data_IF_903933859173
#
_entry.id   IF_903933859173
#
_cell.length_a   1.000
_cell.length_b   1.000
_cell.length_c   1.000
_cell.angle_alpha   90.00
_cell.angle_beta   90.00
_cell.angle_gamma   90.00
#
_symmetry.space_group_name_H-M   'P 1'
#
loop_
_entity.id
_entity.type
_entity.pdbx_description
1 polymer ?
#
# COMPACT_ATOMS: atom_id res chain seq x y z
N UNK A 1 -292.30 -27.28 83.76
CA UNK A 1 -292.18 -25.66 83.39
C UNK A 1 -290.84 -25.44 84.34
N UNK A 2 -290.40 -25.99 85.16
CA UNK A 2 -288.77 -25.27 85.53
C UNK A 2 -287.85 -26.21 85.86
N UNK A 3 -287.62 -27.06 85.47
CA UNK A 3 -286.54 -27.83 85.31
C UNK A 3 -285.79 -28.14 84.32
N UNK A 4 -286.25 -27.79 83.04
CA UNK A 4 -286.09 -28.36 81.41
C UNK A 4 -284.97 -27.13 81.80
N UNK A 5 -285.05 -25.57 81.59
CA UNK A 5 -284.76 -24.68 81.39
C UNK A 5 -283.16 -24.34 82.09
N UNK A 6 -282.88 -24.86 83.78
CA UNK A 6 -282.06 -25.12 84.56
C UNK A 6 -281.34 -25.85 83.54
N UNK A 7 -281.28 -26.89 83.53
CA UNK A 7 -280.35 -28.37 82.63
C UNK A 7 -279.76 -27.64 81.38
N UNK A 8 -280.44 -26.42 80.52
CA UNK A 8 -279.72 -25.92 79.63
C UNK A 8 -278.82 -25.37 79.65
N UNK A 9 -278.85 -24.39 80.95
CA UNK A 9 -277.89 -22.96 81.40
C UNK A 9 -276.63 -23.83 81.92
N UNK A 10 -277.24 -25.11 82.46
CA UNK A 10 -275.76 -25.47 83.11
C UNK A 10 -274.81 -26.32 82.45
N UNK A 11 -275.42 -27.09 80.48
CA UNK A 11 -274.43 -27.13 79.81
C UNK A 11 -273.90 -26.52 78.76
N UNK A 12 -274.22 -24.95 78.93
CA UNK A 12 -273.68 -23.97 77.96
C UNK A 12 -272.34 -24.02 78.67
N UNK A 13 -272.77 -23.21 80.43
CA UNK A 13 -271.40 -23.22 80.81
C UNK A 13 -270.61 -24.06 80.99
N UNK A 14 -270.42 -25.27 80.86
CA UNK A 14 -269.53 -26.57 80.75
C UNK A 14 -268.60 -26.32 79.19
N UNK A 15 -269.69 -26.20 78.13
CA UNK A 15 -268.94 -25.94 76.91
C UNK A 15 -268.01 -24.54 77.01
N UNK A 16 -268.34 -23.21 77.53
CA UNK A 16 -267.49 -22.61 77.60
C UNK A 16 -266.03 -22.49 77.82
N UNK A 17 -266.11 -23.46 79.39
CA UNK A 17 -264.63 -23.20 80.37
C UNK A 17 -264.05 -24.72 79.24
N UNK A 18 -264.68 -25.90 78.51
CA UNK A 18 -263.73 -26.21 77.54
C UNK A 18 -263.00 -25.67 77.03
N UNK A 19 -263.65 -24.73 76.23
CA UNK A 19 -263.19 -23.74 75.04
C UNK A 19 -262.51 -23.25 75.59
N UNK A 20 -262.27 -22.76 77.00
CA UNK A 20 -261.40 -21.76 77.47
C UNK A 20 -259.95 -22.90 77.71
N UNK A 21 -260.30 -24.05 78.31
CA UNK A 21 -258.90 -25.17 78.46
C UNK A 21 -258.25 -25.42 76.73
N UNK A 22 -258.96 -25.30 75.78
CA UNK A 22 -258.89 -25.69 75.02
C UNK A 22 -257.62 -25.08 73.94
N UNK A 23 -257.97 -23.82 74.44
CA UNK A 23 -257.03 -22.24 73.83
C UNK A 23 -255.98 -22.47 74.63
N UNK A 24 -256.04 -22.22 76.14
CA UNK A 24 -255.12 -22.47 76.66
C UNK A 24 -253.55 -23.72 76.63
N UNK A 25 -254.32 -24.72 75.90
CA UNK A 25 -253.50 -25.85 75.85
C UNK A 25 -252.75 -25.95 73.91
N UNK A 26 -253.09 -25.03 73.22
CA UNK A 26 -252.58 -24.64 71.57
C UNK A 26 -251.69 -23.30 72.30
N UNK A 27 -252.04 -22.73 73.27
CA UNK A 27 -251.24 -21.29 73.11
C UNK A 27 -249.70 -22.70 73.74
N UNK A 28 -249.40 -23.08 74.66
CA UNK A 28 -248.99 -24.24 74.91
C UNK A 28 -247.95 -25.10 74.09
N UNK A 29 -248.47 -25.22 73.30
CA UNK A 29 -248.04 -26.21 72.06
C UNK A 29 -247.09 -25.33 70.77
N UNK A 30 -247.67 -24.24 70.58
CA UNK A 30 -246.61 -23.37 70.09
C UNK A 30 -245.83 -22.69 70.93
N UNK A 31 -245.62 -22.52 72.31
CA UNK A 31 -244.40 -22.05 73.12
C UNK A 31 -243.58 -23.21 72.92
N UNK A 32 -243.93 -24.57 72.96
CA UNK A 32 -243.27 -25.61 72.64
C UNK A 32 -242.45 -26.24 71.39
N UNK A 33 -243.28 -25.53 70.15
CA UNK A 33 -242.59 -25.71 69.04
C UNK A 33 -241.68 -24.44 68.65
N UNK A 34 -241.23 -23.20 69.48
CA UNK A 34 -240.79 -22.10 69.43
C UNK A 34 -239.96 -22.06 70.00
N UNK A 35 -239.56 -23.33 71.12
CA UNK A 35 -238.40 -23.59 72.39
C UNK A 35 -237.45 -24.66 70.89
N UNK A 36 -238.08 -25.80 70.42
CA UNK A 36 -237.56 -26.39 69.78
C UNK A 36 -236.86 -25.99 68.50
N UNK A 37 -237.49 -25.24 68.20
CA UNK A 37 -236.62 -24.15 66.86
C UNK A 37 -235.53 -23.35 67.40
N UNK A 38 -235.66 -22.46 68.43
CA UNK A 38 -234.50 -22.47 68.85
C UNK A 38 -233.16 -23.12 69.55
N UNK A 39 -233.60 -24.83 69.98
CA UNK A 39 -232.64 -25.55 70.17
C UNK A 39 -232.10 -25.97 69.20
N UNK A 40 -232.55 -26.31 67.60
CA UNK A 40 -232.51 -26.67 66.43
C UNK A 40 -231.02 -25.78 65.64
N UNK A 41 -231.47 -24.25 66.03
CA UNK A 41 -230.62 -23.57 65.48
C UNK A 41 -229.38 -23.32 66.44
N UNK A 42 -229.77 -23.29 67.48
CA UNK A 42 -228.67 -23.29 68.51
C UNK A 42 -227.23 -24.79 68.64
N UNK A 43 -228.15 -25.56 67.98
CA UNK A 43 -227.06 -26.78 67.69
C UNK A 43 -226.40 -26.66 66.53
N UNK A 44 -227.43 -25.97 65.59
CA UNK A 44 -226.43 -25.97 63.99
C UNK A 44 -225.33 -24.88 64.00
N UNK A 45 -225.16 -24.19 65.04
CA UNK A 45 -224.32 -23.05 64.88
C UNK A 45 -223.32 -23.53 66.16
N UNK A 46 -223.36 -24.65 66.71
CA UNK A 46 -222.34 -25.45 67.72
C UNK A 46 -221.81 -26.72 66.64
N UNK A 47 -222.68 -26.79 65.46
CA UNK A 47 -221.66 -27.99 64.18
C UNK A 47 -221.19 -27.22 63.53
N UNK A 48 -221.10 -25.87 63.06
CA UNK A 48 -220.56 -24.65 62.41
C UNK A 48 -219.18 -24.63 63.58
N UNK A 49 -219.29 -24.38 64.69
CA UNK A 49 -218.14 -24.30 65.30
C UNK A 49 -217.26 -25.48 65.75
N UNK A 50 -218.23 -26.43 65.49
CA UNK A 50 -216.69 -27.68 65.60
C UNK A 50 -216.28 -27.49 64.17
N UNK A 51 -216.78 -27.73 62.95
CA UNK A 51 -216.09 -27.86 61.65
C UNK A 51 -215.09 -26.29 61.64
N UNK A 52 -214.86 -25.18 62.15
CA UNK A 52 -214.24 -24.28 62.29
C UNK A 52 -213.13 -24.67 63.16
N UNK A 53 -213.54 -25.31 64.20
CA UNK A 53 -212.10 -25.67 65.23
C UNK A 53 -211.20 -26.80 64.27
N UNK A 54 -212.18 -27.89 63.49
CA UNK A 54 -211.52 -28.87 62.99
C UNK A 54 -210.76 -28.39 61.97
N UNK A 55 -210.73 -26.98 61.00
CA UNK A 55 -210.47 -26.62 60.36
C UNK A 55 -209.06 -25.90 61.01
N UNK A 56 -209.38 -25.36 61.90
CA UNK A 56 -208.02 -24.84 62.51
C UNK A 56 -207.16 -26.01 62.87
N UNK A 57 -207.95 -26.92 63.65
CA UNK A 57 -206.73 -28.17 63.99
C UNK A 57 -205.67 -28.49 62.79
N UNK A 58 -206.66 -28.86 61.73
CA UNK A 58 -205.96 -29.42 60.40
C UNK A 58 -205.15 -27.84 59.76
N UNK A 59 -205.19 -26.85 59.63
CA UNK A 59 -204.20 -25.73 59.49
C UNK A 59 -203.15 -26.19 60.56
N UNK A 60 -203.42 -25.92 61.95
CA UNK A 60 -202.14 -26.11 62.88
C UNK A 60 -201.39 -27.23 62.42
N UNK A 61 -201.63 -28.42 62.17
CA UNK A 61 -201.26 -29.92 62.37
C UNK A 61 -200.12 -29.74 60.69
N UNK A 62 -200.38 -28.73 59.98
CA UNK A 62 -200.24 -28.41 58.61
C UNK A 62 -198.54 -27.51 58.82
N UNK A 63 -199.20 -26.61 59.76
CA UNK A 63 -197.97 -25.49 60.26
C UNK A 63 -197.30 -26.24 60.99
N UNK A 64 -197.19 -27.11 61.69
CA UNK A 64 -196.60 -27.94 62.66
C UNK A 64 -195.34 -29.01 61.66
N UNK A 65 -196.43 -29.63 60.40
CA UNK A 65 -195.46 -30.25 59.64
C UNK A 65 -194.19 -29.24 58.63
N UNK A 66 -194.87 -27.99 58.16
CA UNK A 66 -193.81 -27.38 57.67
C UNK A 66 -192.79 -26.94 58.64
N UNK A 67 -193.07 -26.38 59.90
CA UNK A 67 -191.81 -26.40 60.99
C UNK A 67 -191.12 -27.92 61.19
N UNK A 68 -191.58 -28.36 61.12
CA UNK A 68 -190.55 -29.86 61.79
C UNK A 68 -190.05 -30.06 60.23
N UNK A 69 -190.34 -29.57 59.12
CA UNK A 69 -189.08 -29.74 57.86
C UNK A 69 -188.50 -28.42 57.22
N UNK A 70 -188.63 -26.99 58.35
CA UNK A 70 -187.41 -26.66 58.45
C UNK A 70 -186.61 -26.92 59.43
N UNK A 71 -187.27 -27.35 60.47
CA UNK A 71 -186.29 -28.00 61.38
C UNK A 71 -185.31 -28.84 61.09
N UNK A 72 -185.72 -29.66 60.29
CA UNK A 72 -185.32 -30.66 59.39
C UNK A 72 -183.93 -30.21 58.86
N UNK A 73 -184.15 -29.33 57.42
CA UNK A 73 -183.16 -28.51 56.89
C UNK A 73 -182.13 -27.98 57.36
N UNK A 74 -182.63 -27.09 58.13
CA UNK A 74 -181.35 -26.26 59.51
C UNK A 74 -180.74 -27.38 59.99
N UNK A 75 -181.04 -28.66 60.41
CA UNK A 75 -180.20 -29.48 60.88
C UNK A 75 -179.49 -30.16 59.53
N UNK A 76 -179.65 -30.33 59.03
CA UNK A 76 -179.04 -30.73 57.11
C UNK A 76 -177.99 -29.49 56.88
N UNK A 77 -178.37 -28.24 57.06
CA UNK A 77 -177.37 -27.38 56.65
C UNK A 77 -176.39 -27.03 58.11
N UNK A 78 -176.69 -27.14 59.38
CA UNK A 78 -175.86 -27.44 60.33
C UNK A 78 -174.97 -28.32 60.22
N UNK A 79 -174.82 -29.24 59.28
CA UNK A 79 -174.18 -30.69 59.46
C UNK A 79 -173.53 -30.13 58.47
N UNK A 80 -173.80 -29.79 57.42
CA UNK A 80 -172.70 -28.90 56.42
C UNK A 80 -172.08 -28.00 56.81
N UNK A 81 -172.02 -27.13 57.22
CA UNK A 81 -171.96 -26.17 58.12
C UNK A 81 -170.23 -26.70 59.26
N UNK A 82 -170.68 -28.07 59.75
CA UNK A 82 -170.15 -28.36 60.38
C UNK A 82 -168.65 -29.54 60.32
N UNK A 83 -168.93 -30.13 58.52
CA UNK A 83 -168.27 -30.72 57.87
C UNK A 83 -167.10 -29.49 57.40
N UNK A 84 -167.48 -28.38 56.45
CA UNK A 84 -166.99 -27.43 55.96
C UNK A 84 -166.29 -26.61 57.13
N UNK A 85 -166.64 -26.61 58.35
CA UNK A 85 -165.40 -26.16 59.23
C UNK A 85 -164.27 -27.05 59.64
N UNK A 86 -164.78 -28.29 59.58
CA UNK A 86 -163.64 -29.28 59.55
C UNK A 86 -163.15 -29.28 58.60
N UNK A 87 -163.11 -29.07 57.29
CA UNK A 87 -162.39 -29.04 56.24
C UNK A 87 -161.43 -28.12 56.23
N UNK A 88 -161.84 -26.69 56.71
CA UNK A 88 -161.08 -25.48 57.01
C UNK A 88 -159.99 -25.90 58.15
N UNK A 89 -160.68 -26.64 58.94
CA UNK A 89 -159.61 -27.07 59.98
C UNK A 89 -158.22 -27.66 59.45
N UNK A 90 -158.55 -28.59 59.17
CA UNK A 90 -157.76 -29.65 58.25
C UNK A 90 -156.60 -28.89 57.32
N UNK A 91 -157.40 -27.86 56.33
CA UNK A 91 -156.46 -27.05 55.44
C UNK A 91 -155.88 -26.12 55.93
N UNK A 92 -155.95 -25.41 57.63
CA UNK A 92 -155.49 -24.68 58.17
C UNK A 92 -153.76 -25.12 58.46
N UNK A 93 -154.65 -26.60 59.33
CA UNK A 93 -153.50 -27.27 59.63
C UNK A 93 -152.43 -27.92 58.90
N UNK A 94 -152.65 -28.20 57.68
CA UNK A 94 -151.56 -28.42 55.97
C UNK A 94 -151.06 -27.41 56.21
N UNK A 95 -151.82 -25.89 55.90
CA UNK A 95 -150.70 -24.64 55.44
C UNK A 95 -149.78 -24.17 56.61
N UNK A 96 -150.14 -24.61 58.05
CA UNK A 96 -149.01 -24.32 58.96
C UNK A 96 -148.05 -25.20 58.91
N UNK A 97 -148.24 -26.56 58.60
CA UNK A 97 -147.32 -27.56 58.63
C UNK A 97 -146.20 -27.01 57.06
N UNK A 98 -147.01 -26.30 56.07
CA UNK A 98 -146.63 -26.28 54.57
C UNK A 98 -145.55 -24.75 55.29
N UNK A 99 -146.08 -23.32 56.01
CA UNK A 99 -145.45 -22.71 56.07
C UNK A 99 -143.96 -22.95 57.22
N UNK A 100 -144.45 -24.13 58.19
CA UNK A 100 -142.74 -24.43 59.19
C UNK A 100 -141.83 -25.03 57.80
N UNK A 101 -142.45 -26.32 57.34
CA UNK A 101 -141.35 -26.21 56.31
C UNK A 101 -140.93 -25.25 55.70
N UNK A 102 -141.58 -24.38 55.21
CA UNK A 102 -140.78 -22.97 54.60
C UNK A 102 -139.96 -22.38 55.37
N UNK A 103 -140.40 -22.14 56.60
CA UNK A 103 -139.39 -21.71 57.49
C UNK A 103 -138.42 -22.25 57.62
N UNK A 104 -137.86 -23.50 57.96
CA UNK A 104 -137.10 -24.45 58.26
C UNK A 104 -136.21 -24.32 56.41
N UNK A 105 -136.72 -24.34 55.28
CA UNK A 105 -135.83 -24.36 54.52
C UNK A 105 -135.46 -22.33 53.89
N UNK A 106 -136.38 -21.38 54.87
CA UNK A 106 -135.59 -20.01 54.48
C UNK A 106 -134.48 -20.48 55.58
N UNK A 107 -134.53 -20.62 56.71
CA UNK A 107 -133.33 -20.52 57.85
C UNK A 107 -131.91 -21.42 57.04
N UNK A 108 -132.21 -22.76 56.59
CA UNK A 108 -131.44 -23.44 55.75
C UNK A 108 -130.64 -22.95 54.56
N UNK A 109 -131.46 -22.00 53.84
CA UNK A 109 -130.60 -21.32 53.37
C UNK A 109 -130.37 -19.69 53.54
N UNK A 110 -130.66 -19.20 54.78
CA UNK A 110 -129.79 -18.09 55.12
C UNK A 110 -129.02 -18.70 55.29
N UNK A 111 -128.40 -20.02 56.51
CA UNK A 111 -126.78 -20.65 56.83
C UNK A 111 -126.01 -20.97 55.25
N UNK A 112 -126.74 -21.21 54.24
CA UNK A 112 -125.85 -21.50 53.07
C UNK A 112 -125.36 -20.11 52.88
N UNK A 113 -126.24 -19.29 52.42
CA UNK A 113 -125.73 -17.85 51.74
C UNK A 113 -124.59 -17.29 53.04
N UNK A 114 -125.17 -17.50 54.23
CA UNK A 114 -123.55 -16.90 55.00
C UNK A 114 -122.56 -17.66 54.88
N UNK A 115 -122.24 -19.21 54.65
CA UNK A 115 -121.33 -20.02 54.19
C UNK A 115 -120.78 -19.31 53.13
N UNK A 116 -121.47 -19.62 52.37
CA UNK A 116 -120.94 -18.82 50.49
C UNK A 116 -120.04 -17.44 51.11
N UNK A 117 -121.15 -16.45 52.00
CA UNK A 117 -120.31 -15.32 52.10
C UNK A 117 -119.09 -15.37 52.72
N UNK A 118 -118.79 -16.05 53.80
CA UNK A 118 -117.49 -16.75 54.38
C UNK A 118 -116.74 -16.82 53.31
N UNK A 119 -117.21 -18.51 52.73
CA UNK A 119 -116.10 -18.82 51.31
C UNK A 119 -115.76 -17.06 50.12
N UNK A 120 -116.73 -16.25 50.11
CA UNK A 120 -116.34 -15.71 49.11
C UNK A 120 -115.26 -14.45 49.59
N UNK A 121 -115.55 -13.89 51.07
CA UNK A 121 -114.59 -12.93 51.97
C UNK A 121 -113.02 -13.90 51.72
N UNK A 122 -112.82 -15.67 52.01
CA UNK A 122 -111.66 -15.87 51.93
C UNK A 122 -111.00 -15.99 50.71
N UNK A 123 -111.97 -16.23 49.68
CA UNK A 123 -111.24 -16.29 47.99
C UNK A 123 -110.91 -15.05 47.81
N UNK A 124 -112.01 -13.56 48.72
CA UNK A 124 -110.92 -12.08 48.15
C UNK A 124 -109.85 -12.17 48.74
N UNK A 125 -109.75 -12.25 50.15
CA UNK A 125 -108.26 -11.94 50.81
C UNK A 125 -107.28 -13.13 49.90
N UNK A 126 -107.38 -14.29 49.70
CA UNK A 126 -106.38 -15.03 48.68
C UNK A 126 -106.09 -14.98 47.34
N UNK A 127 -107.84 -13.76 46.54
CA UNK A 127 -107.20 -12.87 45.30
C UNK A 127 -105.98 -11.78 45.69
N UNK A 128 -106.46 -10.97 47.05
CA UNK A 128 -105.67 -9.65 47.26
C UNK A 128 -104.21 -10.32 47.26
N UNK A 129 -103.93 -11.71 48.40
CA UNK A 129 -102.64 -11.95 48.57
C UNK A 129 -101.88 -12.52 47.09
N UNK A 130 -102.32 -12.82 46.58
CA UNK A 130 -102.10 -13.44 45.11
C UNK A 130 -101.29 -11.95 44.26
N UNK A 131 -102.26 -11.15 43.82
CA UNK A 131 -101.96 -9.71 43.27
C UNK A 131 -100.81 -8.86 44.79
N UNK A 132 -100.93 -8.90 45.50
CA UNK A 132 -99.71 -8.32 46.26
C UNK A 132 -98.38 -9.09 45.98
N UNK A 133 -98.50 -10.67 45.60
CA UNK A 133 -96.88 -10.94 44.83
C UNK A 133 -96.97 -11.48 43.86
N UNK A 134 -97.62 -11.47 43.25
CA UNK A 134 -97.73 -10.44 41.49
C UNK A 134 -96.72 -9.47 41.06
N UNK A 135 -97.71 -8.16 42.01
CA UNK A 135 -96.54 -7.49 41.86
C UNK A 135 -95.50 -7.02 42.46
N UNK A 136 -95.05 -7.70 43.99
CA UNK A 136 -93.72 -8.44 44.22
C UNK A 136 -92.32 -9.41 42.77
N UNK A 137 -93.18 -9.59 42.64
CA UNK A 137 -93.03 -10.51 41.09
C UNK A 137 -92.50 -9.72 40.44
N UNK A 138 -93.24 -9.00 39.80
CA UNK A 138 -92.74 -7.83 38.46
C UNK A 138 -91.63 -7.11 38.86
N UNK A 139 -91.86 -6.37 40.28
CA UNK A 139 -90.83 -5.47 40.66
C UNK A 139 -89.75 -6.10 40.37
N UNK A 140 -89.61 -7.69 41.18
CA UNK A 140 -88.30 -8.28 41.06
C UNK A 140 -88.08 -8.56 39.63
N UNK A 141 -88.48 -8.99 38.63
CA UNK A 141 -88.11 -9.12 37.22
C UNK A 141 -87.57 -7.54 37.00
N UNK A 142 -88.29 -6.51 37.10
CA UNK A 142 -87.86 -5.48 36.30
C UNK A 142 -86.17 -5.20 36.86
N UNK A 143 -86.35 -5.43 38.52
CA UNK A 143 -84.90 -4.94 39.39
C UNK A 143 -83.61 -6.28 38.36
N UNK A 144 -84.08 -7.13 37.91
CA UNK A 144 -83.13 -8.42 37.32
C UNK A 144 -83.09 -8.06 36.01
N UNK A 145 -83.90 -7.36 35.36
CA UNK A 145 -83.87 -6.75 34.00
C UNK A 145 -82.87 -5.67 34.18
N UNK A 146 -83.00 -4.51 34.80
CA UNK A 146 -82.03 -3.68 35.06
C UNK A 146 -80.66 -4.20 35.48
N UNK A 147 -80.28 -4.86 36.31
CA UNK A 147 -78.80 -5.49 36.88
C UNK A 147 -78.16 -6.06 35.21
N UNK A 148 -79.20 -7.19 34.66
CA UNK A 148 -78.99 -7.67 33.23
C UNK A 148 -78.46 -6.56 32.49
N UNK A 149 -78.96 -5.47 32.10
CA UNK A 149 -78.70 -4.39 31.32
C UNK A 149 -77.11 -3.41 31.68
N UNK A 150 -77.45 -3.45 33.02
CA UNK A 150 -75.75 -2.84 33.43
C UNK A 150 -74.77 -3.35 33.66
N UNK A 151 -75.26 -5.15 33.64
CA UNK A 151 -74.36 -6.24 32.76
C UNK A 151 -73.68 -6.01 31.91
N UNK A 152 -74.67 -6.00 30.80
CA UNK A 152 -74.53 -5.84 29.23
C UNK A 152 -73.40 -4.47 28.95
N UNK A 153 -73.53 -3.65 29.64
CA UNK A 153 -72.78 -2.50 29.56
C UNK A 153 -71.96 -2.61 29.70
N UNK A 154 -71.33 -3.08 31.14
CA UNK A 154 -70.32 -2.97 31.65
C UNK A 154 -69.11 -4.13 30.72
N UNK A 155 -70.07 -5.57 30.33
CA UNK A 155 -68.92 -6.39 29.57
C UNK A 155 -68.93 -5.15 27.82
N UNK A 156 -69.73 -4.69 27.76
CA UNK A 156 -69.50 -3.99 26.46
C UNK A 156 -68.08 -2.96 26.26
N UNK A 157 -67.98 -2.28 27.79
CA UNK A 157 -67.51 -1.50 28.17
C UNK A 157 -65.89 -2.12 28.48
N UNK A 158 -65.80 -3.62 28.66
CA UNK A 158 -64.79 -4.31 29.19
C UNK A 158 -64.45 -4.53 27.51
N UNK A 159 -64.86 -5.32 26.57
CA UNK A 159 -65.05 -5.38 25.35
C UNK A 159 -63.96 -4.01 25.00
N UNK A 160 -63.96 -3.08 24.52
CA UNK A 160 -63.88 -1.79 24.45
C UNK A 160 -62.36 -1.79 24.88
N UNK A 161 -62.28 -1.96 26.53
CA UNK A 161 -61.20 -1.83 26.62
C UNK A 161 -60.22 -3.04 26.17
N UNK A 162 -60.43 -4.27 26.23
CA UNK A 162 -59.88 -5.34 25.79
C UNK A 162 -59.06 -5.25 24.26
N UNK A 163 -59.97 -4.35 23.37
CA UNK A 163 -59.97 -4.45 21.83
C UNK A 163 -58.83 -2.89 22.02
N UNK A 164 -58.88 -2.05 22.69
CA UNK A 164 -58.09 -0.93 23.00
C UNK A 164 -56.52 -1.55 23.61
N UNK A 165 -56.78 -2.29 24.07
CA UNK A 165 -55.05 -2.96 24.65
C UNK A 165 -54.56 -3.65 23.72
N UNK A 166 -55.41 -4.40 22.43
CA UNK A 166 -55.28 -5.45 21.72
C UNK A 166 -54.42 -4.45 20.82
N UNK A 167 -54.87 -3.40 20.40
CA UNK A 167 -54.40 -2.39 19.47
C UNK A 167 -52.99 -1.47 20.02
N UNK A 168 -53.16 -1.34 21.47
CA UNK A 168 -52.02 -0.82 21.73
C UNK A 168 -50.81 -1.90 22.02
N UNK A 169 -50.79 -2.86 21.81
CA UNK A 169 -50.18 -4.29 22.07
C UNK A 169 -49.43 -4.31 20.28
N UNK A 170 -49.73 -4.56 19.40
CA UNK A 170 -50.05 -4.29 17.96
C UNK A 170 -49.11 -3.09 18.07
N UNK A 171 -49.19 -2.02 18.13
CA UNK A 171 -48.54 -0.58 18.33
C UNK A 171 -46.92 -0.76 18.93
N UNK A 172 -46.90 -1.53 19.85
CA UNK A 172 -45.52 -1.72 20.35
C UNK A 172 -44.85 -3.03 20.04
N UNK A 173 -45.29 -3.50 19.45
CA UNK A 173 -44.74 -4.83 18.86
C UNK A 173 -44.06 -4.20 17.25
N UNK A 174 -44.71 -3.00 16.68
CA UNK A 174 -44.50 -2.50 15.34
C UNK A 174 -43.03 -1.60 15.78
N UNK A 175 -43.40 -0.89 16.65
CA UNK A 175 -42.28 -0.50 17.23
C UNK A 175 -40.90 -0.79 17.88
N UNK A 176 -41.50 -1.97 18.72
CA UNK A 176 -40.08 -3.31 19.02
C UNK A 176 -39.42 -3.43 18.00
N UNK A 177 -40.10 -3.96 16.77
CA UNK A 177 -39.34 -4.60 15.32
C UNK A 177 -39.08 -3.25 14.91
N UNK A 178 -39.35 -1.69 14.99
CA UNK A 178 -38.16 -0.87 14.17
C UNK A 178 -36.89 -0.43 15.04
N UNK A 179 -37.18 -0.60 16.46
CA UNK A 179 -36.19 -0.38 17.23
C UNK A 179 -34.59 -1.87 16.80
N UNK A 180 -35.41 -3.28 16.66
CA UNK A 180 -35.00 -4.44 16.69
C UNK A 180 -33.61 -3.99 15.16
N UNK A 181 -34.58 -3.02 14.07
CA UNK A 181 -34.02 -3.39 12.85
C UNK A 181 -32.98 -1.92 12.86
N UNK A 182 -33.37 -0.89 13.65
CA UNK A 182 -32.53 0.18 13.86
C UNK A 182 -31.18 0.03 14.40
N UNK A 183 -31.61 -1.20 15.58
CA UNK A 183 -30.48 -1.40 16.38
C UNK A 183 -29.56 -2.71 14.88
N UNK A 184 -29.97 -3.17 14.38
CA UNK A 184 -29.31 -3.85 13.30
C UNK A 184 -28.55 -3.18 12.72
N UNK A 185 -28.87 -2.17 12.20
CA UNK A 185 -28.41 -1.38 11.25
C UNK A 185 -27.03 -0.48 12.00
N UNK A 186 -27.44 -0.23 13.10
CA UNK A 186 -26.30 0.28 13.76
C UNK A 186 -25.04 -0.50 14.16
N UNK A 187 -25.15 -1.46 14.59
CA UNK A 187 -24.61 -2.59 14.57
C UNK A 187 -23.71 -2.82 13.19
N UNK A 188 -24.59 -2.85 11.56
CA UNK A 188 -23.30 -3.19 10.69
C UNK A 188 -22.77 -1.98 10.65
N UNK A 189 -22.97 -0.77 10.78
CA UNK A 189 -22.44 0.44 10.63
C UNK A 189 -20.89 0.69 11.62
N UNK A 190 -21.20 -0.16 12.71
CA UNK A 190 -19.94 -0.11 14.10
C UNK A 190 -19.02 -1.42 13.16
N UNK A 191 -19.27 -2.36 12.76
CA UNK A 191 -18.86 -3.39 11.77
C UNK A 191 -17.65 -2.71 10.77
N UNK A 192 -18.29 -1.87 10.08
CA UNK A 192 -17.55 -1.31 8.75
C UNK A 192 -16.59 -0.02 9.06
N UNK A 193 -16.99 0.93 10.47
CA UNK A 193 -16.12 1.49 11.12
C UNK A 193 -14.86 0.72 12.05
N UNK A 194 -15.00 -0.41 12.51
CA UNK A 194 -14.00 -1.17 12.88
C UNK A 194 -13.15 -1.94 11.66
N UNK A 195 -13.92 -2.11 10.63
CA UNK A 195 -13.11 -2.23 9.22
C UNK A 195 -12.00 -1.34 8.94
N UNK A 196 -12.70 -0.23 8.97
CA UNK A 196 -12.16 1.29 8.07
C UNK A 196 -10.85 1.45 9.72
N UNK A 197 -10.91 1.23 10.70
CA UNK A 197 -10.05 1.51 11.86
C UNK A 197 -8.98 0.87 11.50
N UNK A 198 -9.21 -0.57 11.41
CA UNK A 198 -7.90 -1.53 11.43
C UNK A 198 -7.93 -1.16 10.27
N UNK A 199 -7.93 -0.85 8.99
CA UNK A 199 -7.41 -0.54 7.13
C UNK A 199 -6.61 0.62 7.88
N UNK A 200 -6.90 1.42 8.41
CA UNK A 200 -6.20 2.80 8.45
C UNK A 200 -5.00 2.59 9.84
N UNK A 201 -5.08 1.58 10.81
CA UNK A 201 -3.95 1.26 11.37
C UNK A 201 -3.05 0.16 10.19
N UNK A 202 -3.03 -0.65 9.34
CA UNK A 202 -2.96 -0.55 9.26
C UNK A 202 -1.59 -0.14 7.55
N UNK A 203 -2.34 0.61 7.11
CA UNK A 203 -1.89 1.90 6.51
C UNK A 203 -1.14 2.60 7.51
N UNK A 204 -1.00 3.21 8.80
CA UNK A 204 -0.01 3.91 9.10
C UNK A 204 1.46 2.70 10.14
N UNK A 205 1.46 1.86 9.72
CA UNK A 205 2.49 0.85 10.27
C UNK A 205 2.75 0.53 8.94
N UNK A 206 2.50 0.60 7.82
CA UNK A 206 2.77 0.93 6.05
C UNK A 206 4.16 1.96 6.31
N UNK A 207 3.44 3.50 6.36
CA UNK A 207 3.92 4.38 6.31
C UNK A 207 4.68 4.39 7.47
N UNK A 208 4.59 3.74 9.04
CA UNK A 208 5.90 4.24 9.58
C UNK A 208 6.92 3.47 8.88
N UNK A 209 7.01 2.08 8.51
CA UNK A 209 7.84 0.91 8.00
C UNK A 209 8.65 1.94 6.60
N UNK A 210 7.87 2.56 5.91
CA UNK A 210 8.80 3.02 4.57
C UNK A 210 8.81 4.86 5.47
N UNK A 211 9.01 5.73 6.55
CA UNK A 211 9.48 6.51 7.17
C UNK A 211 10.57 5.74 7.23
N UNK A 212 10.63 4.88 8.50
CA UNK A 212 11.96 4.15 8.77
C UNK A 212 13.21 3.40 7.93
N UNK A 213 12.59 3.20 6.65
CA UNK A 213 13.27 3.05 5.15
C UNK A 213 13.82 4.01 5.09
N UNK A 214 13.06 4.98 5.12
CA UNK A 214 13.45 6.42 4.25
C UNK A 214 15.16 6.90 5.28
N UNK A 215 14.68 7.15 6.41
CA UNK A 215 15.67 7.29 7.50
C UNK A 215 17.05 6.72 7.13
N UNK A 216 16.87 5.47 7.05
CA UNK A 216 17.58 4.29 6.96
C UNK A 216 18.53 4.55 5.57
N UNK A 217 17.83 5.49 4.33
CA UNK A 217 18.81 6.08 3.22
C UNK A 217 19.35 6.75 3.71
N UNK A 218 18.88 7.96 4.20
CA UNK A 218 19.39 9.42 4.91
C UNK A 218 20.96 9.47 5.56
N UNK A 219 20.50 8.24 6.39
CA UNK A 219 21.47 8.19 7.16
C UNK A 219 22.39 7.55 6.32
N UNK A 220 22.52 6.31 5.50
CA UNK A 220 23.14 5.97 4.35
C UNK A 220 23.86 6.83 3.24
N UNK A 221 23.10 8.34 3.30
CA UNK A 221 23.63 8.83 2.62
C UNK A 221 24.71 10.09 2.96
N UNK A 222 24.15 10.29 4.46
CA UNK A 222 25.06 11.21 5.23
C UNK A 222 26.47 10.15 5.27
N UNK A 223 26.16 9.21 5.55
CA UNK A 223 28.13 8.18 5.47
C UNK A 223 28.73 8.85 4.26
N UNK A 224 28.11 8.28 3.39
CA UNK A 224 28.63 8.00 2.04
C UNK A 224 29.09 9.87 1.98
N UNK A 225 28.46 10.58 2.16
CA UNK A 225 29.06 12.05 1.73
C UNK A 225 30.25 12.64 2.88
N UNK A 226 30.22 12.31 3.55
CA UNK A 226 30.91 12.25 4.68
C UNK A 226 32.50 11.50 4.63
N UNK A 227 32.32 10.35 3.77
CA UNK A 227 32.99 9.83 2.94
C UNK A 227 34.26 10.11 1.99
N UNK A 228 32.83 10.67 1.10
CA UNK A 228 33.35 11.23 -0.13
C UNK A 228 34.06 12.94 0.60
N UNK A 229 33.90 13.50 1.69
CA UNK A 229 34.47 15.11 1.86
C UNK A 229 35.74 14.35 2.34
N UNK A 230 36.54 13.28 3.29
CA UNK A 230 37.32 12.58 3.85
C UNK A 230 37.85 12.37 2.42
N UNK A 231 37.25 11.62 1.25
CA UNK A 231 38.15 11.17 -0.06
C UNK A 231 39.14 12.52 -0.92
N UNK A 232 38.15 13.67 -0.34
CA UNK A 232 38.23 15.12 -1.35
C UNK A 232 39.41 15.62 -0.39
N UNK A 233 39.17 15.47 0.83
CA UNK A 233 39.88 15.93 1.73
C UNK A 233 41.85 15.51 1.46
N UNK A 234 42.09 14.33 1.67
CA UNK A 234 42.90 13.56 1.04
C UNK A 234 43.28 13.56 -0.43
N UNK A 235 42.20 13.88 -1.44
CA UNK A 235 42.80 14.20 -3.01
C UNK A 235 43.62 15.82 -2.78
N UNK A 236 42.68 16.77 -1.91
CA UNK A 236 43.44 18.15 -1.60
C UNK A 236 45.12 18.33 -1.01
N UNK A 237 44.93 17.42 -0.23
CA UNK A 237 46.28 16.85 0.68
C UNK A 237 47.72 16.80 -0.73
N UNK A 238 47.19 15.69 -1.43
CA UNK A 238 47.80 15.00 -2.32
C UNK A 238 48.72 16.47 -3.48
N UNK A 239 46.95 16.78 -4.13
CA UNK A 239 47.41 18.05 -4.96
C UNK A 239 48.31 18.76 -4.29
N UNK A 240 48.33 19.63 -3.22
CA UNK A 240 49.29 20.63 -2.34
C UNK A 240 50.67 19.94 -2.23
N UNK A 241 50.64 18.58 -1.89
CA UNK A 241 52.07 17.63 -2.11
C UNK A 241 52.88 17.62 -3.49
N UNK A 242 51.89 17.32 -4.53
CA UNK A 242 52.25 17.80 -6.10
C UNK A 242 52.32 19.03 -6.41
N UNK A 243 51.90 20.30 -5.75
CA UNK A 243 52.51 21.37 -6.17
C UNK A 243 53.42 21.94 -5.90
N UNK A 244 53.78 21.35 -4.21
CA UNK A 244 55.23 21.29 -3.72
C UNK A 244 56.33 20.73 -4.13
N UNK A 245 56.18 19.26 -4.52
CA UNK A 245 57.19 18.54 -5.61
C UNK A 245 57.80 19.19 -6.61
N UNK A 246 56.55 19.78 -7.80
CA UNK A 246 56.24 20.65 -8.78
C UNK A 246 57.30 21.67 -8.49
N UNK A 247 57.20 22.66 -7.32
CA UNK A 247 58.15 23.91 -7.07
C UNK A 247 59.31 23.38 -7.25
N UNK A 248 59.96 22.34 -6.41
CA UNK A 248 61.22 22.22 -5.93
C UNK A 248 61.87 21.50 -6.89
N UNK A 249 60.85 20.77 -8.23
CA UNK A 249 61.51 20.62 -9.21
C UNK A 249 61.49 21.84 -9.99
N UNK A 250 60.96 22.26 -10.00
CA UNK A 250 61.04 24.18 -10.67
C UNK A 250 62.63 24.76 -10.45
N UNK A 251 62.68 24.55 -8.84
CA UNK A 251 64.05 25.12 -8.17
C UNK A 251 65.06 24.19 -8.89
N UNK A 252 65.19 23.27 -9.09
CA UNK A 252 66.00 22.46 -9.17
C UNK A 252 66.54 22.36 -10.87
N UNK A 253 65.48 22.80 -11.58
CA UNK A 253 65.91 22.59 -13.28
C UNK A 253 66.22 24.41 -13.19
N UNK A 254 66.14 25.28 -12.58
CA UNK A 254 66.54 26.71 -12.66
C UNK A 254 68.09 26.46 -12.11
N UNK A 255 68.89 25.74 -11.29
CA UNK A 255 69.78 25.60 -10.63
C UNK A 255 70.51 24.64 -11.68
N UNK A 256 70.11 23.50 -12.36
CA UNK A 256 70.81 23.31 -13.05
C UNK A 256 70.82 24.11 -14.77
N UNK A 257 70.09 24.65 -14.93
CA UNK A 257 70.26 25.87 -16.11
C UNK A 257 71.17 26.67 -15.52
N UNK A 258 71.37 27.18 -14.14
CA UNK A 258 72.28 28.15 -13.91
C UNK A 258 73.86 27.08 -13.96
N UNK A 259 73.81 25.94 -13.73
CA UNK A 259 74.95 25.39 -13.90
C UNK A 259 75.75 24.96 -15.49
N UNK A 260 74.61 24.90 -16.23
CA UNK A 260 74.70 24.75 -17.44
C UNK A 260 75.58 25.85 -18.46
N UNK A 261 74.95 27.11 -18.13
CA UNK A 261 75.33 28.29 -18.13
C UNK A 261 76.59 28.57 -17.70
N UNK A 262 77.10 28.04 -16.64
CA UNK A 262 78.34 28.42 -15.78
C UNK A 262 79.77 27.53 -16.92
N UNK A 263 78.95 25.96 -17.22
CA UNK A 263 80.05 25.00 -17.64
C UNK A 263 80.08 25.45 -19.12
N UNK A 264 78.97 26.44 -19.82
CA UNK A 264 79.14 27.04 -21.00
C UNK A 264 80.02 27.72 -20.95
N UNK A 265 80.07 28.97 -20.12
CA UNK A 265 80.65 29.79 -19.61
C UNK A 265 82.74 29.10 -19.31
N UNK A 266 82.66 28.61 -18.85
CA UNK A 266 84.07 27.69 -18.65
C UNK A 266 84.47 27.21 -19.68
N UNK A 267 83.53 26.54 -20.30
CA UNK A 267 84.11 25.74 -21.88
C UNK A 267 84.60 26.86 -22.77
N UNK A 268 83.72 28.01 -22.93
CA UNK A 268 84.33 29.12 -23.60
C UNK A 268 85.52 29.49 -23.53
N UNK A 269 86.16 29.57 -21.60
CA UNK A 269 87.59 29.93 -21.61
C UNK A 269 88.20 29.08 -21.83
N UNK A 270 87.77 27.85 -21.74
CA UNK A 270 88.75 26.79 -22.21
C UNK A 270 89.33 26.74 -23.65
N UNK A 271 88.06 26.93 -24.71
CA UNK A 271 88.09 28.01 -26.45
C UNK A 271 89.43 28.65 -26.42
N UNK A 272 89.03 29.75 -25.89
CA UNK A 272 90.28 30.42 -25.55
C UNK A 272 91.23 30.01 -25.47
N UNK A 273 91.48 29.63 -24.08
CA UNK A 273 93.29 29.29 -23.49
C UNK A 273 93.60 28.05 -24.77
N UNK A 274 92.56 27.35 -25.49
CA UNK A 274 93.05 25.79 -26.51
C UNK A 274 93.66 27.11 -27.72
N UNK A 275 92.67 28.25 -28.37
CA UNK A 275 93.62 28.94 -29.09
C UNK A 275 94.50 29.25 -29.14
N UNK A 276 94.77 30.02 -28.26
CA UNK A 276 96.26 31.24 -27.28
C UNK A 276 97.19 29.44 -27.39
N UNK A 277 97.23 28.46 -27.10
CA UNK A 277 98.23 27.56 -26.58
C UNK A 277 98.83 27.06 -28.60
N UNK A 278 97.35 26.91 -29.25
CA UNK A 278 97.52 26.78 -30.91
C UNK A 278 98.76 27.93 -31.20
N UNK A 279 98.27 29.02 -31.11
CA UNK A 279 99.40 30.18 -31.65
C UNK A 279 100.59 30.06 -31.02
N UNK A 280 100.87 29.77 -30.00
CA UNK A 280 101.92 29.88 -29.19
C UNK A 280 102.58 28.47 -30.03
N UNK A 281 101.95 27.51 -29.87
CA UNK A 281 103.08 26.45 -30.94
C UNK A 281 103.10 26.73 -32.12
N UNK A 282 102.05 27.23 -32.66
CA UNK A 282 102.72 27.87 -34.26
C UNK A 282 104.19 28.57 -34.41
N UNK A 283 103.99 29.81 -33.65
CA UNK A 283 105.29 30.83 -32.94
C UNK A 283 106.33 29.42 -32.72
N UNK A 284 106.65 28.60 -31.80
CA UNK A 284 107.77 27.72 -31.54
C UNK A 284 107.64 26.36 -32.80
N UNK A 285 107.09 26.79 -33.58
CA UNK A 285 107.41 25.64 -34.82
C UNK A 285 108.47 26.49 -35.64
N UNK A 286 107.43 27.73 -35.85
CA UNK A 286 108.41 29.00 -36.83
C UNK A 286 109.85 29.18 -36.66
N UNK A 287 110.58 29.28 -35.21
CA UNK A 287 111.22 29.71 -34.36
C UNK A 287 112.37 27.94 -34.48
N UNK A 288 111.90 27.32 -34.40
CA UNK A 288 112.55 25.41 -34.86
C UNK A 288 113.30 25.14 -36.26
N UNK A 289 111.96 25.57 -37.20
CA UNK A 289 112.44 26.09 -38.52
C UNK A 289 113.71 26.68 -38.78
N UNK A 290 113.74 27.91 -38.50
CA UNK A 290 114.51 28.76 -38.64
C UNK A 290 116.42 28.29 -37.99
N UNK A 291 116.08 27.94 -37.11
CA UNK A 291 117.63 27.18 -35.95
C UNK A 291 118.13 26.62 -36.95
N UNK A 292 117.24 25.10 -37.55
CA UNK A 292 117.53 24.10 -38.09
C UNK A 292 118.60 24.81 -39.23
N UNK A 293 118.01 25.60 -40.30
CA UNK A 293 119.03 26.35 -41.56
C UNK A 293 120.27 26.74 -41.27
N UNK A 294 120.08 26.99 -39.97
CA UNK A 294 121.30 28.30 -39.63
C UNK A 294 122.77 26.50 -39.12
N UNK A 295 122.43 25.62 -38.98
CA UNK A 295 123.28 24.61 -38.11
C UNK A 295 123.58 24.40 -39.36
N UNK A 296 123.01 23.94 -40.42
CA UNK A 296 122.99 23.44 -41.77
C UNK A 296 124.21 24.26 -42.53
N UNK A 297 124.31 25.19 -42.56
CA UNK A 297 125.42 26.50 -43.14
C UNK A 297 126.66 26.28 -42.21
N UNK A 298 126.65 25.81 -40.88
CA UNK A 298 128.04 26.29 -40.45
C UNK A 298 128.83 25.11 -40.57
N UNK A 299 127.98 23.78 -40.65
CA UNK A 299 128.41 22.21 -41.14
C UNK A 299 129.49 22.76 -42.58
N UNK A 300 128.76 22.81 -43.37
CA UNK A 300 129.63 22.67 -44.85
C UNK A 300 131.05 23.75 -45.19
N UNK A 301 130.89 25.10 -44.22
CA UNK A 301 132.32 25.60 -44.06
C UNK A 301 133.67 25.00 -43.55
N UNK A 302 133.56 24.10 -42.52
CA UNK A 302 134.39 23.54 -41.69
C UNK A 302 134.54 22.10 -42.70
N UNK A 303 134.06 21.36 -43.46
CA UNK A 303 134.51 20.59 -44.34
C UNK A 303 135.42 21.36 -44.94
N UNK A 304 135.67 22.19 -45.89
CA UNK A 304 136.53 22.78 -46.70
C UNK A 304 137.34 23.46 -46.51
N UNK A 305 137.84 23.78 -45.20
CA UNK A 305 139.13 24.22 -44.66
C UNK A 305 140.12 22.93 -44.41
N UNK A 306 139.54 21.83 -44.30
CA UNK A 306 140.35 20.71 -43.46
C UNK A 306 141.28 19.68 -44.76
N UNK A 307 140.73 20.14 -45.83
CA UNK A 307 141.19 19.32 -47.03
C UNK A 307 142.21 20.53 -47.88
N UNK A 308 142.63 22.11 -47.97
CA UNK A 308 143.56 22.70 -48.50
C UNK A 308 144.60 22.23 -47.58
N UNK A 309 144.73 22.43 -46.05
CA UNK A 309 145.91 21.88 -45.53
C UNK A 309 146.64 20.98 -45.54
N UNK A 310 146.26 19.91 -46.00
CA UNK A 310 146.72 18.61 -45.99
C UNK A 310 147.83 18.45 -47.33
N UNK A 311 147.15 18.64 -48.41
CA UNK A 311 147.58 19.54 -49.80
C UNK A 311 149.08 20.03 -49.29
N UNK A 312 149.40 20.98 -49.07
CA UNK A 312 150.69 22.10 -48.57
C UNK A 312 151.52 20.66 -47.96
N UNK A 313 151.27 20.03 -47.01
CA UNK A 313 151.97 19.25 -46.11
C UNK A 313 152.97 18.30 -47.29
N UNK A 314 151.96 17.46 -47.83
CA UNK A 314 153.02 17.05 -48.69
C UNK A 314 153.81 17.35 -49.48
N UNK A 315 153.37 18.70 -50.25
CA UNK A 315 154.23 19.28 -51.26
C UNK A 315 155.82 20.42 -50.40
N UNK A 316 155.86 20.33 -49.10
CA UNK A 316 156.68 21.00 -47.95
C UNK A 316 157.89 19.76 -47.49
N UNK A 317 157.19 18.48 -47.40
CA UNK A 317 157.68 17.34 -47.20
C UNK A 317 158.15 16.41 -47.86
N UNK A 318 158.27 17.04 -49.36
CA UNK A 318 158.40 15.47 -50.65
C UNK A 318 159.97 15.07 -50.27
N UNK A 319 160.59 15.75 -49.87
CA UNK A 319 162.09 15.32 -49.46
C UNK A 319 162.10 14.48 -48.18
N UNK A 320 160.92 14.96 -47.59
CA UNK A 320 161.27 13.81 -46.49
C UNK A 320 160.41 12.34 -46.33
N UNK A 321 159.41 12.53 -47.46
CA UNK A 321 159.12 11.67 -47.88
C UNK A 321 159.27 10.67 -48.78
N UNK A 322 160.03 11.05 -50.18
CA UNK A 322 160.99 10.23 -51.08
C UNK A 322 161.99 10.15 -51.08
N UNK A 323 162.77 11.03 -50.28
CA UNK A 323 164.09 10.96 -50.15
C UNK A 323 165.04 9.33 -50.14
N UNK A 324 164.18 8.59 -48.74
CA UNK A 324 164.42 7.24 -48.85
C UNK A 324 164.28 6.48 -49.93
N UNK A 325 163.42 6.87 -50.98
CA UNK A 325 163.17 6.33 -52.25
C UNK A 325 164.53 6.67 -53.37
N UNK A 326 164.19 7.96 -53.29
CA UNK A 326 164.78 8.36 -54.32
C UNK A 326 166.21 9.50 -54.37
N UNK A 327 167.34 9.53 -55.36
CA UNK A 327 168.22 10.43 -54.71
C UNK A 327 167.72 11.90 -56.14
N UNK A 328 168.24 12.67 -55.34
CA UNK A 328 167.73 14.12 -55.95
C UNK A 328 166.31 14.20 -56.13
N UNK A 329 165.86 14.19 -55.03
CA UNK A 329 164.45 14.53 -55.29
C UNK A 329 163.75 16.12 -55.48
N UNK A 330 163.24 16.26 -56.61
CA UNK A 330 162.56 17.73 -56.45
C UNK A 330 161.47 17.46 -56.81
N UNK A 331 160.53 18.66 -56.27
CA UNK A 331 159.11 19.16 -56.56
C UNK A 331 159.84 19.32 -57.91
N UNK A 332 158.65 18.83 -59.04
CA UNK A 332 158.82 19.76 -60.04
C UNK A 332 157.29 20.23 -60.44
N UNK A 333 157.05 21.50 -61.11
CA UNK A 333 156.33 22.16 -61.46
C UNK A 333 155.50 21.63 -62.44
N UNK A 334 154.39 22.01 -62.55
CA UNK A 334 153.80 21.24 -64.02
C UNK A 334 154.17 21.85 -65.05
N UNK A 335 154.36 23.26 -64.88
CA UNK A 335 154.70 24.25 -65.82
C UNK A 335 155.88 23.79 -66.57
N UNK A 336 156.88 23.14 -65.93
CA UNK A 336 157.66 22.53 -66.60
C UNK A 336 157.61 21.87 -68.26
N UNK A 337 156.92 20.67 -67.97
CA UNK A 337 156.09 20.06 -68.33
C UNK A 337 155.40 20.18 -69.60
N UNK A 338 154.45 21.56 -69.78
CA UNK A 338 153.32 22.04 -70.35
C UNK A 338 153.87 21.80 -71.66
N UNK A 339 154.40 22.22 -72.12
CA UNK A 339 154.52 21.85 -73.90
C UNK A 339 154.85 20.81 -74.29
N UNK A 340 155.81 19.99 -73.64
CA UNK A 340 156.29 18.55 -73.78
C UNK A 340 154.97 17.63 -73.61
N UNK A 341 154.10 18.27 -72.84
CA UNK A 341 152.82 17.38 -72.29
C UNK A 341 151.77 17.16 -73.63
N UNK A 342 151.50 18.81 -73.71
CA UNK A 342 150.52 19.16 -74.66
C UNK A 342 150.87 18.28 -76.31
N UNK A 343 152.36 18.35 -76.28
CA UNK A 343 152.44 17.66 -77.81
C UNK A 343 151.92 16.39 -77.98
N UNK A 344 151.95 16.08 -76.79
CA UNK A 344 151.89 14.33 -76.87
C UNK A 344 150.28 13.82 -76.17
N UNK A 345 149.85 14.77 -75.59
CA UNK A 345 148.49 14.04 -75.06
C UNK A 345 147.29 15.17 -75.47
N UNK A 346 145.92 15.24 -75.76
CA UNK A 346 144.76 15.07 -75.67
C UNK A 346 144.62 16.59 -74.97
N UNK A 347 143.80 17.78 -75.45
CA UNK A 347 143.55 18.75 -74.14
C UNK A 347 142.70 18.24 -73.16
N UNK A 348 141.73 17.42 -73.37
CA UNK A 348 141.42 16.62 -71.97
C UNK A 348 142.04 15.88 -71.00
N UNK A 349 143.17 14.72 -72.06
CA UNK A 349 144.50 14.20 -71.42
C UNK A 349 144.98 14.91 -70.02
N UNK A 350 145.42 16.04 -70.70
CA UNK A 350 145.94 17.00 -70.67
C UNK A 350 145.80 18.12 -69.37
N UNK A 351 144.74 18.17 -69.17
CA UNK A 351 143.46 19.02 -68.42
C UNK A 351 143.60 17.70 -67.03
N UNK A 352 143.27 16.26 -67.46
CA UNK A 352 143.21 15.95 -66.25
C UNK A 352 144.91 15.49 -65.64
N UNK A 353 146.13 15.15 -66.42
CA UNK A 353 147.27 15.82 -65.90
C UNK A 353 147.87 16.49 -64.97
N UNK A 354 147.27 17.80 -65.47
CA UNK A 354 147.32 19.15 -64.53
C UNK A 354 146.84 19.49 -63.06
N UNK A 355 145.49 18.41 -62.85
CA UNK A 355 145.11 18.31 -61.87
C UNK A 355 145.74 17.19 -60.89
N UNK A 356 146.88 17.08 -61.14
CA UNK A 356 148.10 16.45 -60.40
C UNK A 356 148.32 17.32 -58.71
N UNK A 357 148.05 16.60 -57.55
CA UNK A 357 148.22 17.45 -56.55
C UNK A 357 150.15 17.87 -56.82
N UNK A 358 150.48 16.69 -56.71
CA UNK A 358 152.34 16.83 -56.92
C UNK A 358 152.67 15.94 -57.90
N UNK A 359 153.44 16.37 -58.39
CA UNK A 359 154.91 15.93 -59.26
C UNK A 359 156.34 15.93 -58.82
N UNK A 360 156.62 14.84 -58.34
CA UNK A 360 157.82 14.65 -58.15
C UNK A 360 159.27 13.94 -58.76
N UNK A 361 160.37 14.12 -58.78
CA UNK A 361 161.18 14.14 -60.03
C UNK A 361 161.99 13.14 -59.19
N UNK A 362 163.04 12.21 -59.30
CA UNK A 362 164.32 11.60 -59.10
C UNK A 362 165.11 10.28 -59.09
N UNK A 363 165.83 10.10 -58.74
CA UNK A 363 166.92 9.23 -59.67
C UNK A 363 166.95 7.44 -58.43
N UNK A 364 166.78 6.53 -59.48
CA UNK A 364 166.53 5.30 -58.74
C UNK A 364 168.17 4.93 -58.41
N UNK A 365 168.61 5.18 -57.38
CA UNK A 365 170.07 4.61 -57.42
C UNK A 365 170.25 3.66 -57.09
N UNK A 366 169.20 2.41 -56.73
CA UNK A 366 169.83 1.09 -56.67
C UNK A 366 169.14 -0.43 -57.88
N UNK A 367 168.83 0.71 -58.97
CA UNK A 367 168.47 0.15 -59.83
C UNK A 367 169.52 -0.01 -61.21
N UNK A 368 169.90 -1.40 -62.14
CA UNK A 368 170.63 -0.53 -62.92
C UNK A 368 170.19 0.33 -64.05
N UNK A 369 171.37 0.65 -64.37
CA UNK A 369 171.48 1.92 -65.42
C UNK A 369 170.87 3.22 -64.77
N UNK A 370 170.72 3.11 -63.24
CA UNK A 370 170.12 4.24 -62.46
C UNK A 370 168.68 5.19 -62.97
N UNK A 371 168.27 5.17 -63.58
CA UNK A 371 167.13 6.01 -64.45
C UNK A 371 166.65 7.28 -63.25
N UNK A 372 166.23 7.68 -64.47
CA UNK A 372 165.56 9.08 -63.33
C UNK A 372 163.90 9.25 -63.97
N UNK A 373 163.23 9.24 -62.77
CA UNK A 373 161.59 8.91 -62.45
C UNK A 373 160.74 9.93 -62.14
N UNK A 374 159.50 10.05 -62.46
CA UNK A 374 158.37 10.65 -61.83
C UNK A 374 157.58 10.09 -61.34
N UNK A 375 157.06 10.91 -60.09
CA UNK A 375 155.99 10.28 -59.24
C UNK A 375 154.84 11.33 -59.34
N UNK A 376 153.90 11.08 -59.95
CA UNK A 376 152.53 11.43 -59.89
C UNK A 376 151.36 11.16 -58.74
N UNK A 377 151.50 12.42 -57.83
CA UNK A 377 150.68 12.10 -56.43
C UNK A 377 149.39 12.48 -56.61
N UNK A 378 148.39 11.83 -55.70
CA UNK A 378 147.06 12.52 -55.62
C UNK A 378 146.83 12.29 -53.86
N UNK A 379 146.19 13.71 -53.12
CA UNK A 379 146.68 13.71 -51.95
C UNK A 379 145.00 13.81 -51.14
N UNK A 380 144.74 13.14 -50.13
CA UNK A 380 143.60 13.21 -49.87
C UNK A 380 143.71 13.23 -48.41
N UNK A 381 142.88 13.34 -47.08
CA UNK A 381 142.61 13.28 -46.18
C UNK A 381 142.35 12.03 -45.53
N UNK A 382 141.42 11.04 -46.32
CA UNK A 382 140.93 9.85 -46.32
C UNK A 382 141.26 9.62 -48.01
N UNK A 383 142.23 8.41 -48.15
CA UNK A 383 142.78 7.88 -49.57
C UNK A 383 140.95 7.13 -49.76
N UNK A 384 140.39 7.20 -50.94
CA UNK A 384 139.68 6.51 -51.62
C UNK A 384 139.75 5.74 -52.47
N UNK A 385 139.19 4.62 -53.19
CA UNK A 385 139.41 3.78 -54.55
C UNK A 385 139.49 4.92 -55.47
N UNK A 386 138.91 5.93 -55.74
CA UNK A 386 138.95 7.06 -56.73
C UNK A 386 140.26 8.02 -56.36
N UNK A 387 141.15 7.91 -55.48
CA UNK A 387 142.01 8.56 -55.30
C UNK A 387 143.08 8.17 -55.94
N UNK A 388 143.29 6.51 -55.91
CA UNK A 388 143.77 5.64 -56.42
C UNK A 388 144.11 5.76 -57.67
N UNK A 389 142.60 5.53 -58.67
CA UNK A 389 142.45 5.61 -59.72
C UNK A 389 143.07 7.18 -60.51
N UNK A 390 142.48 7.87 -60.00
CA UNK A 390 142.74 9.15 -60.36
C UNK A 390 144.81 9.14 -60.39
N UNK A 391 145.11 8.83 -59.27
CA UNK A 391 147.31 8.81 -59.41
C UNK A 391 147.52 7.62 -60.36
N UNK A 392 146.94 6.88 -61.00
CA UNK A 392 147.21 5.57 -61.90
C UNK A 392 147.03 6.22 -63.11
N UNK A 393 145.60 6.80 -63.38
CA UNK A 393 145.27 7.05 -64.69
C UNK A 393 146.41 8.28 -65.61
N UNK A 394 146.46 9.28 -64.20
CA UNK A 394 147.36 10.60 -64.31
C UNK A 394 148.93 9.95 -64.75
N UNK A 395 149.23 9.11 -63.97
CA UNK A 395 150.52 8.83 -64.07
C UNK A 395 151.05 7.94 -65.67
N UNK A 396 149.83 7.09 -66.02
CA UNK A 396 149.94 6.27 -66.81
C UNK A 396 149.87 7.92 -68.12
N UNK A 397 149.08 8.90 -68.34
CA UNK A 397 149.06 9.87 -69.05
C UNK A 397 150.67 10.41 -69.35
N UNK A 398 151.05 10.81 -68.13
CA UNK A 398 152.70 10.77 -68.01
C UNK A 398 153.98 10.25 -68.83
N UNK A 399 153.58 8.68 -68.60
CA UNK A 399 154.32 7.29 -69.39
C UNK A 399 154.23 7.94 -70.60
N UNK A 400 152.83 8.39 -71.33
CA UNK A 400 152.18 7.95 -72.99
C UNK A 400 153.31 9.35 -73.61
N UNK A 401 153.48 10.27 -72.21
CA UNK A 401 154.32 11.37 -72.99
C UNK A 401 155.72 11.14 -73.29
N UNK A 402 156.26 10.19 -72.65
CA UNK A 402 157.57 9.90 -72.59
C UNK A 402 158.28 9.52 -71.17
N UNK A 403 157.63 10.35 -70.38
CA UNK A 403 158.48 10.09 -68.66
C UNK A 403 158.43 8.79 -67.77
N UNK A 404 159.14 8.53 -67.39
CA UNK A 404 159.18 7.32 -66.59
C UNK A 404 158.33 7.45 -65.15
N UNK A 405 156.69 7.92 -65.38
CA UNK A 405 156.34 8.16 -63.49
C UNK A 405 155.46 6.78 -63.50
N UNK A 406 155.92 6.66 -62.20
CA UNK A 406 155.00 6.36 -60.99
C UNK A 406 153.73 6.08 -60.51
N UNK A 407 152.77 5.92 -60.27
CA UNK A 407 151.48 6.52 -59.70
C UNK A 407 151.70 6.47 -58.39
N UNK A 408 151.31 7.82 -57.33
CA UNK A 408 151.32 7.31 -56.01
C UNK A 408 149.35 8.35 -55.42
N UNK A 409 149.16 7.43 -55.01
CA UNK A 409 148.59 8.23 -53.74
C UNK A 409 148.51 8.22 -52.49
N UNK A 410 148.37 9.78 -51.75
CA UNK A 410 148.69 9.63 -50.16
C UNK A 410 148.12 10.53 -49.58
N UNK A 411 148.35 10.08 -48.33
CA UNK A 411 146.83 10.66 -47.59
C UNK A 411 147.30 10.40 -45.90
N UNK A 412 146.19 10.53 -44.85
CA UNK A 412 146.37 10.53 -43.48
C UNK A 412 145.73 9.08 -43.75
N UNK A 413 145.14 8.59 -44.30
CA UNK A 413 144.49 7.38 -43.99
C UNK A 413 143.85 6.70 -45.44
N UNK A 414 143.42 5.69 -45.25
CA UNK A 414 143.17 4.75 -46.83
C UNK A 414 141.54 4.07 -46.36
N UNK A 415 141.02 4.00 -46.92
CA UNK A 415 139.54 2.96 -47.19
C UNK A 415 139.98 1.46 -47.15
N UNK A 416 139.87 0.49 -46.75
CA UNK A 416 140.12 -0.92 -47.09
C UNK A 416 139.98 -0.93 -48.43
N UNK A 417 139.09 -0.47 -49.63
CA UNK A 417 138.97 -0.38 -50.82
C UNK A 417 140.00 0.42 -51.91
N UNK A 418 140.48 1.29 -51.10
CA UNK A 418 142.03 1.81 -51.57
C UNK A 418 143.02 1.20 -51.80
N UNK A 419 143.12 0.75 -50.27
CA UNK A 419 144.59 -0.26 -50.66
C UNK A 419 144.56 -1.57 -51.25
N UNK A 420 143.08 -1.86 -50.93
CA UNK A 420 143.03 -2.96 -52.29
C UNK A 420 143.43 -2.64 -53.86
N UNK A 421 142.68 -1.85 -54.42
CA UNK A 421 143.01 -1.15 -55.21
C UNK A 421 144.12 -0.80 -55.64
N UNK A 422 144.88 0.18 -54.67
CA UNK A 422 146.61 0.37 -55.02
C UNK A 422 147.45 -1.13 -55.09
N UNK A 423 147.07 -2.47 -54.48
CA UNK A 423 148.20 -2.86 -54.52
C UNK A 423 147.33 -3.87 -56.17
N UNK A 424 146.20 -4.01 -56.45
CA UNK A 424 146.04 -4.76 -57.52
C UNK A 424 146.55 -3.86 -59.35
N UNK A 425 146.53 -2.43 -59.00
CA UNK A 425 146.93 -1.17 -59.86
C UNK A 425 148.83 -0.95 -59.37
N UNK A 426 148.95 -1.42 -59.11
CA UNK A 426 150.61 -1.10 -58.63
C UNK A 426 150.79 0.31 -58.59
N UNK A 427 149.76 1.20 -57.58
CA UNK A 427 149.51 2.25 -57.40
C UNK A 427 150.74 2.22 -55.90
N UNK A 428 151.47 3.40 -55.69
CA UNK A 428 152.39 3.18 -54.84
C UNK A 428 151.85 3.90 -53.73
N UNK A 429 151.51 3.50 -52.46
CA UNK A 429 150.78 3.97 -51.55
C UNK A 429 151.88 4.88 -50.42
N UNK A 430 151.04 6.07 -49.92
CA UNK A 430 152.00 6.90 -49.18
C UNK A 430 151.22 7.20 -48.21
N UNK A 431 151.07 6.44 -46.86
CA UNK A 431 149.95 7.12 -46.02
C UNK A 431 151.02 6.90 -44.73
N UNK A 432 150.49 8.40 -44.11
CA UNK A 432 151.15 8.81 -43.13
C UNK A 432 152.97 8.76 -42.77
N UNK A 433 152.83 9.30 -44.21
CA UNK A 433 154.37 9.07 -44.66
C UNK A 433 154.91 7.82 -44.57
N UNK A 434 154.49 6.49 -44.07
CA UNK A 434 154.95 5.35 -44.94
C UNK A 434 154.72 5.47 -46.44
N UNK A 435 155.32 4.25 -46.93
CA UNK A 435 155.56 4.00 -48.30
C UNK A 435 155.32 2.51 -48.28
N UNK A 436 154.30 2.42 -48.94
CA UNK A 436 153.25 0.92 -49.53
C UNK A 436 153.65 0.40 -50.82
N UNK A 437 154.00 -0.49 -51.31
CA UNK A 437 153.59 -1.35 -53.05
C UNK A 437 154.82 -0.47 -53.70
N UNK A 438 155.28 0.10 -53.33
CA UNK A 438 157.36 0.81 -53.36
C UNK A 438 157.39 -0.22 -55.09
N UNK A 439 158.17 -1.53 -54.07
CA UNK A 439 158.76 -2.78 -54.85
C UNK A 439 158.18 -2.94 -56.22
N UNK A 440 156.91 -3.58 -55.99
CA UNK A 440 155.91 -3.86 -56.63
C UNK A 440 155.44 -2.84 -58.15
N UNK A 441 154.89 -2.07 -57.41
CA UNK A 441 154.99 -0.84 -58.56
C UNK A 441 156.43 -0.26 -59.25
N UNK A 442 157.47 -0.44 -58.55
CA UNK A 442 158.50 -0.29 -59.29
C UNK A 442 159.34 -1.48 -60.40
N UNK A 443 158.72 -2.56 -60.32
CA UNK A 443 158.86 -3.77 -61.02
C UNK A 443 158.00 -3.75 -62.46
N UNK A 444 156.98 -3.34 -62.32
CA UNK A 444 155.38 -3.04 -63.16
C UNK A 444 155.34 -2.07 -63.67
N UNK A 445 156.03 -0.58 -63.14
CA UNK A 445 156.30 0.66 -64.42
C UNK A 445 157.07 0.87 -64.81
N UNK A 446 158.33 -0.14 -64.49
CA UNK A 446 159.83 0.26 -64.80
C UNK A 446 159.98 -1.07 -66.11
N UNK A 447 159.63 -2.16 -65.61
CA UNK A 447 159.83 -3.02 -66.51
C UNK A 447 159.37 -3.26 -67.73
N UNK A 448 158.30 -2.16 -67.69
CA UNK A 448 157.46 -1.99 -68.90
C UNK A 448 157.86 -0.65 -69.77
N UNK A 449 159.03 -0.43 -69.91
CA UNK A 449 159.98 0.37 -70.55
C UNK A 449 161.67 0.09 -71.11
N UNK A 450 161.43 -1.15 -70.76
CA UNK A 450 162.27 -1.13 -72.22
C UNK A 450 161.62 -1.18 -73.74
#
# INVERSE_FOLDING_TARGET
>A
MAALAEAQRKTEEQVRLLAEAQRHLEERVARVEEQLAALAEAQRKTEERVTRVEEQLAALAEAQRKTEEQVRMLAEAQRHLEERVARVEEQLAALAEAQRKTEERVTRVEEQLAALAEAQRKTEEQVRLLAEAQRHLEERVARVEEQLAALAEAQRKTEERVTRVEEQLAALAEAQRKTEEQVRLLAEAQRHLEERVTRVEEQLAALAEAQRKTEERVTRVEEQLAALAEAQRKTEEQVRMLAEAQRHLEERVARVEEQLAALAEAQRKTEEHLAALVEVQRSMSSELSELSSRVSSLSDAVSGLRGRVLELTYQNKAVAYFGPLLRRVRVVSMETLLEALRAKLSPEEFRDVLLLDLLVQGKLETWPGKPEIWLAIEVSAVVDERDVERARRRATLLRRAGYRAIPVAAGERATLGAEENARQQSVVMLQDGRVFLWEEALKTWLASSG
#
